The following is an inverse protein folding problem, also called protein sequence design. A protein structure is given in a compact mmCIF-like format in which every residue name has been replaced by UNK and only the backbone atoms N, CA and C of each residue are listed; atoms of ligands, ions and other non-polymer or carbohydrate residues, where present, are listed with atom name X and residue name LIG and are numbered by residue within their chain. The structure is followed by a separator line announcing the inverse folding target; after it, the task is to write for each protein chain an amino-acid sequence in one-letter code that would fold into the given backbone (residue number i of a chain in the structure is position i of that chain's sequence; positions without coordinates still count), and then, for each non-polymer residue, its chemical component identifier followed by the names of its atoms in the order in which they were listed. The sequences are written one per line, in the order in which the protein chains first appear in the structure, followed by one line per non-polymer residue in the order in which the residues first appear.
data_IF_456089088535
#
_entry.id   IF_456089088535
#
_cell.length_a   1.000
_cell.length_b   1.000
_cell.length_c   1.000
_cell.angle_alpha   90.00
_cell.angle_beta   90.00
_cell.angle_gamma   90.00
#
_symmetry.space_group_name_H-M   'P 1'
#
loop_
_entity.id
_entity.type
_entity.pdbx_description
1 polymer ?
#
# COMPACT_ATOMS: atom_id res chain seq x y z
N UNK A 1 15.67 12.42 11.93
CA UNK A 1 16.19 11.30 12.44
C UNK A 1 17.27 10.04 11.64
N UNK A 2 16.94 10.36 10.26
CA UNK A 2 18.25 9.27 9.76
C UNK A 2 19.40 9.81 9.64
N UNK A 3 19.90 10.98 9.85
CA UNK A 3 21.14 11.54 9.73
C UNK A 3 21.85 11.61 11.10
N UNK A 4 21.00 11.31 12.43
CA UNK A 4 21.62 10.98 13.37
C UNK A 4 21.89 9.89 13.87
N UNK A 5 20.90 8.52 13.23
CA UNK A 5 21.49 7.41 13.51
C UNK A 5 22.58 6.83 12.65
N UNK A 6 22.79 7.86 11.69
CA UNK A 6 23.82 7.77 11.19
C UNK A 6 25.46 8.16 11.73
N UNK A 7 25.39 9.09 12.52
CA UNK A 7 26.51 9.66 13.48
C UNK A 7 26.59 8.80 14.52
N UNK A 8 25.59 8.08 15.20
CA UNK A 8 25.76 7.14 16.16
C UNK A 8 27.07 6.40 15.54
N UNK A 9 26.15 5.56 14.44
CA UNK A 9 27.05 4.49 13.35
C UNK A 9 28.50 4.74 13.18
N UNK A 10 28.44 6.33 12.59
CA UNK A 10 29.56 6.99 12.54
C UNK A 10 30.68 6.87 13.35
N UNK A 11 30.48 7.42 15.07
CA UNK A 11 31.00 7.57 15.60
C UNK A 11 31.81 5.71 16.59
N UNK A 12 30.74 4.82 16.11
CA UNK A 12 31.36 3.14 16.22
C UNK A 12 32.58 3.09 15.11
N UNK A 13 32.18 3.60 14.15
CA UNK A 13 33.22 3.49 12.76
C UNK A 13 34.03 4.36 13.33
N UNK A 14 34.70 5.16 13.84
CA UNK A 14 35.33 6.45 14.05
C UNK A 14 36.17 5.95 15.17
N UNK A 15 35.73 4.92 16.41
CA UNK A 15 36.27 3.89 17.01
C UNK A 15 37.70 3.07 16.51
N UNK A 16 36.58 2.15 15.79
CA UNK A 16 37.32 0.91 15.02
C UNK A 16 38.88 2.00 13.95
N UNK A 17 38.14 2.98 13.70
CA UNK A 17 39.65 3.62 13.10
C UNK A 17 40.23 4.25 14.00
N UNK A 18 40.12 4.04 15.12
CA UNK A 18 41.14 5.03 16.20
C UNK A 18 41.75 6.04 16.20
N UNK A 19 40.39 6.79 15.57
CA UNK A 19 40.28 8.70 16.11
C UNK A 19 39.98 8.92 17.01
N UNK A 20 40.73 9.63 17.36
CA UNK A 20 40.42 10.82 18.20
C UNK A 20 38.59 11.27 18.24
N UNK A 21 37.76 10.87 19.20
CA UNK A 21 36.54 11.05 19.35
C UNK A 21 36.31 12.69 19.61
N UNK A 22 37.18 13.24 20.23
CA UNK A 22 36.56 15.05 20.49
C UNK A 22 37.30 15.64 19.50
N UNK A 23 38.20 15.45 18.95
CA UNK A 23 38.58 16.16 17.66
C UNK A 23 37.41 16.04 16.45
N UNK A 24 36.71 14.80 16.14
CA UNK A 24 35.54 14.29 15.39
C UNK A 24 34.77 15.05 15.88
N UNK A 25 34.09 15.51 17.06
CA UNK A 25 33.39 15.88 17.88
C UNK A 25 33.35 17.56 17.56
N UNK A 26 34.40 18.10 17.43
CA UNK A 26 34.75 19.56 17.14
C UNK A 26 34.28 19.79 15.82
N UNK A 27 35.12 18.85 15.05
CA UNK A 27 34.62 19.64 13.76
C UNK A 27 33.57 19.55 13.36
N UNK A 28 32.71 18.19 14.12
CA UNK A 28 30.85 18.47 13.60
C UNK A 28 30.26 19.47 13.65
N UNK A 29 30.90 19.74 15.31
CA UNK A 29 30.10 21.47 15.92
C UNK A 29 30.21 22.26 14.85
N UNK A 30 31.58 22.48 13.68
CA UNK A 30 31.90 23.20 13.64
C UNK A 30 31.71 23.61 12.32
N UNK A 31 31.13 22.21 11.50
CA UNK A 31 30.54 22.06 10.47
C UNK A 31 28.88 22.90 10.49
N UNK A 32 28.66 22.44 11.67
CA UNK A 32 26.93 22.83 11.96
C UNK A 32 26.39 24.47 11.94
N UNK A 33 27.63 25.39 12.57
CA UNK A 33 27.94 26.51 12.53
C UNK A 33 28.25 27.54 11.41
N UNK A 34 28.36 26.44 10.49
CA UNK A 34 29.14 27.25 8.95
C UNK A 34 28.28 27.58 8.49
N UNK A 35 28.57 28.35 7.35
CA UNK A 35 27.57 29.27 6.89
C UNK A 35 27.31 28.54 5.03
N UNK A 36 26.12 28.40 4.64
CA UNK A 36 25.72 27.66 3.50
C UNK A 36 26.56 28.55 2.26
N UNK A 37 27.36 27.52 1.60
CA UNK A 37 27.78 28.23 0.46
C UNK A 37 28.75 28.69 0.74
N UNK A 38 29.42 29.00 1.45
CA UNK A 38 30.47 30.01 1.69
C UNK A 38 31.82 28.88 2.36
N UNK A 39 33.22 28.98 1.56
CA UNK A 39 33.75 28.18 1.53
C UNK A 39 35.20 28.17 2.64
N UNK A 40 35.24 27.54 2.93
CA UNK A 40 36.59 26.87 4.11
C UNK A 40 38.01 26.40 3.94
N UNK A 41 38.95 26.73 4.10
CA UNK A 41 40.12 25.84 3.59
C UNK A 41 40.31 24.83 4.57
N UNK A 42 40.85 23.77 3.40
CA UNK A 42 41.18 22.53 3.78
C UNK A 42 42.47 22.46 5.06
N UNK A 43 43.62 23.31 4.96
CA UNK A 43 44.56 24.12 5.66
C UNK A 43 44.15 24.02 7.07
N UNK A 44 43.09 24.87 7.55
CA UNK A 44 42.93 24.77 8.58
C UNK A 44 42.28 23.96 9.48
N UNK A 45 42.60 22.40 9.15
CA UNK A 45 41.61 21.40 9.85
C UNK A 45 43.14 20.55 9.94
N UNK A 46 42.79 19.75 11.16
CA UNK A 46 44.02 18.90 11.72
C UNK A 46 43.68 17.75 10.85
N UNK A 47 44.74 16.39 10.81
CA UNK A 47 45.09 15.70 10.11
C UNK A 47 43.79 14.81 9.79
N UNK A 48 43.58 14.42 11.25
CA UNK A 48 41.99 13.82 11.98
C UNK A 48 40.90 14.14 11.28
N UNK A 49 40.46 16.02 11.18
CA UNK A 49 39.65 16.08 10.75
C UNK A 49 39.79 16.29 8.82
N UNK A 50 40.69 16.54 8.26
CA UNK A 50 40.97 15.81 7.17
C UNK A 50 40.58 14.78 6.61
N UNK A 51 41.03 13.66 7.52
CA UNK A 51 40.10 12.30 7.32
C UNK A 51 38.84 11.96 7.07
N UNK A 52 38.30 12.85 8.45
CA UNK A 52 36.91 13.02 8.64
C UNK A 52 36.24 13.63 7.29
N UNK A 53 36.43 14.97 6.77
CA UNK A 53 36.37 15.54 5.70
C UNK A 53 36.10 14.87 4.65
N UNK A 54 36.72 13.43 4.18
CA UNK A 54 36.95 12.73 3.05
C UNK A 54 35.58 11.81 3.27
N UNK A 55 35.55 11.16 4.75
CA UNK A 55 34.07 10.55 4.81
C UNK A 55 33.20 11.32 4.24
N UNK A 56 33.05 12.70 5.14
CA UNK A 56 31.66 13.07 5.12
C UNK A 56 31.50 13.86 3.82
N UNK A 57 32.43 13.93 2.77
CA UNK A 57 32.64 13.89 1.34
C UNK A 57 31.74 12.64 1.14
N UNK A 58 32.05 11.39 1.22
CA UNK A 58 31.32 10.49 0.59
C UNK A 58 30.06 10.29 1.00
N UNK A 59 29.90 10.76 1.95
CA UNK A 59 28.15 11.24 2.24
C UNK A 59 27.11 12.31 2.06
N UNK A 60 28.07 12.84 1.51
CA UNK A 60 27.43 13.92 0.93
C UNK A 60 27.13 15.49 1.90
N UNK A 61 27.33 15.07 3.45
CA UNK A 61 27.36 16.47 4.32
C UNK A 61 28.52 16.89 4.10
N UNK A 62 29.58 17.22 3.48
CA UNK A 62 30.77 18.53 2.83
C UNK A 62 30.87 17.87 1.17
N UNK A 63 30.87 19.42 0.26
CA UNK A 63 30.92 19.15 -1.01
C UNK A 63 32.54 19.59 -1.53
N UNK A 64 33.31 18.99 -2.20
CA UNK A 64 34.39 18.78 -2.72
C UNK A 64 34.74 18.98 -3.79
N UNK A 65 35.35 19.38 -4.68
CA UNK A 65 35.13 19.25 -6.16
C UNK A 65 36.45 18.21 -6.41
N UNK A 66 37.42 18.00 -5.59
CA UNK A 66 38.48 16.67 -5.89
C UNK A 66 39.15 16.92 -4.67
N UNK A 67 39.46 15.60 -4.36
CA UNK A 67 40.61 15.54 -3.52
C UNK A 67 41.43 16.50 -3.01
N UNK A 68 42.41 16.96 -4.03
CA UNK A 68 43.10 17.93 -3.55
C UNK A 68 42.84 19.20 -3.82
N UNK A 69 41.55 19.70 -4.00
CA UNK A 69 40.96 21.08 -3.87
C UNK A 69 41.16 21.75 -2.31
N UNK A 70 41.86 22.97 -2.22
CA UNK A 70 42.00 23.19 -1.40
C UNK A 70 40.75 24.17 -0.15
N UNK A 71 39.38 24.33 -1.04
CA UNK A 71 38.24 24.53 -0.10
C UNK A 71 37.22 23.31 -0.23
N UNK A 72 36.84 23.20 0.97
CA UNK A 72 35.68 22.65 1.08
C UNK A 72 34.11 23.77 1.32
N UNK A 73 33.17 23.40 1.14
CA UNK A 73 31.84 23.94 1.24
C UNK A 73 30.51 22.50 2.01
N UNK A 74 30.49 22.96 3.22
CA UNK A 74 29.32 22.54 4.21
C UNK A 74 28.11 22.39 3.21
N UNK A 75 27.57 21.57 3.15
CA UNK A 75 26.19 21.08 2.12
C UNK A 75 25.16 21.34 3.91
N UNK A 76 23.81 21.61 2.73
CA UNK A 76 22.62 21.79 3.89
C UNK A 76 22.00 20.59 4.86
N UNK A 77 22.56 19.35 4.66
CA UNK A 77 22.52 18.28 5.18
C UNK A 77 23.41 18.16 6.52
N UNK A 78 24.81 18.87 6.53
CA UNK A 78 25.44 18.70 7.54
C UNK A 78 24.93 20.03 8.21
N UNK A 79 24.48 21.29 8.12
CA UNK A 79 24.01 22.40 8.90
C UNK A 79 22.52 21.58 9.51
N UNK A 80 21.76 21.11 9.25
CA UNK A 80 20.65 20.74 9.43
C UNK A 80 20.54 19.38 10.57
N UNK A 81 21.65 18.86 10.37
CA UNK A 81 22.01 17.56 11.37
C UNK A 81 22.10 18.33 12.83
N UNK A 82 22.45 19.59 13.15
CA UNK A 82 22.82 19.79 14.47
C UNK A 82 21.08 20.85 14.65
N UNK A 83 20.73 21.52 14.32
CA UNK A 83 19.38 22.19 14.00
C UNK A 83 17.90 21.82 14.08
N UNK A 84 18.38 20.21 13.68
CA UNK A 84 16.73 19.39 13.25
C UNK A 84 16.38 19.49 12.21
N UNK A 85 15.89 18.72 11.65
CA UNK A 85 15.19 18.73 10.36
C UNK A 85 14.30 19.74 9.85
N UNK A 86 13.84 20.45 10.75
CA UNK A 86 12.69 21.08 10.71
C UNK A 86 13.60 22.45 9.86
N UNK A 87 14.76 22.79 9.95
CA UNK A 87 15.73 23.80 8.78
C UNK A 87 15.69 23.44 7.69
N UNK A 88 15.14 22.37 7.07
CA UNK A 88 15.34 21.77 5.76
C UNK A 88 14.49 22.59 4.78
N UNK A 89 13.34 22.90 5.66
CA UNK A 89 11.93 23.33 4.59
C UNK A 89 11.31 22.18 4.18
N UNK A 90 9.94 22.64 4.13
CA UNK A 90 8.53 22.08 4.21
C UNK A 90 8.29 21.43 2.43
N UNK A 91 9.29 19.92 2.60
CA UNK A 91 9.05 19.07 1.67
C UNK A 91 8.03 17.84 2.26
N UNK A 92 7.60 18.33 2.98
CA UNK A 92 6.35 17.06 3.98
C UNK A 92 5.43 17.18 3.21
N UNK A 93 5.23 17.39 1.89
CA UNK A 93 3.88 17.64 1.29
C UNK A 93 3.29 16.82 0.52
N UNK A 94 4.51 15.68 -0.06
CA UNK A 94 4.55 14.66 -1.12
C UNK A 94 4.54 13.38 -0.53
N UNK A 95 3.27 12.57 0.05
CA UNK A 95 3.18 11.31 0.23
C UNK A 95 3.96 11.02 1.54
N UNK A 96 3.14 10.30 2.51
CA UNK A 96 3.69 9.85 3.69
C UNK A 96 3.56 8.36 3.91
N UNK A 97 2.83 7.77 3.09
CA UNK A 97 2.39 6.14 2.91
C UNK A 97 3.48 5.25 2.59
N UNK A 98 3.72 4.30 3.46
CA UNK A 98 4.60 3.25 2.37
C UNK A 98 3.94 1.88 2.68
N UNK A 99 3.52 1.28 1.77
CA UNK A 99 2.74 -0.28 1.90
C UNK A 99 4.32 -1.04 1.35
N UNK A 100 4.26 -2.46 2.06
CA UNK A 100 5.16 -3.48 1.59
C UNK A 100 4.56 -4.68 1.10
N UNK A 101 5.19 -5.44 0.74
CA UNK A 101 4.55 -6.96 -0.14
C UNK A 101 3.79 -7.73 1.22
N UNK A 102 4.08 -7.26 2.04
CA UNK A 102 3.71 -8.47 3.44
C UNK A 102 2.41 -7.49 4.24
N UNK A 103 1.64 -6.63 3.49
CA UNK A 103 0.23 -5.71 3.65
C UNK A 103 0.63 -4.97 5.09
N UNK A 104 2.48 -5.19 5.53
CA UNK A 104 2.50 -3.72 6.30
C UNK A 104 2.11 -2.42 5.65
N UNK A 105 1.73 -1.27 7.34
CA UNK A 105 1.99 0.13 6.04
C UNK A 105 2.04 0.77 7.10
N UNK A 106 3.13 1.84 6.59
CA UNK A 106 4.22 2.38 7.43
C UNK A 106 3.37 3.95 6.89
N UNK A 107 2.79 5.04 8.13
CA UNK A 107 2.70 6.41 7.62
C UNK A 107 2.96 7.43 8.69
N UNK A 108 3.90 7.86 7.69
CA UNK A 108 4.49 9.13 8.28
C UNK A 108 3.60 10.45 8.54
N UNK A 109 3.34 10.25 9.55
CA UNK A 109 2.10 11.85 9.81
C UNK A 109 1.74 11.99 11.17
N UNK A 110 1.72 13.02 11.78
CA UNK A 110 1.27 13.48 13.15
C UNK A 110 -0.23 13.99 12.84
N UNK A 111 -0.63 14.05 11.49
CA UNK A 111 -2.12 14.89 11.54
C UNK A 111 -3.38 13.22 12.52
N UNK A 112 -4.18 14.15 12.88
CA UNK A 112 -4.91 13.01 13.82
C UNK A 112 -5.85 12.80 12.33
N UNK A 113 -6.18 13.34 11.02
CA UNK A 113 -7.10 13.13 10.35
C UNK A 113 -6.90 12.08 9.34
N UNK A 114 -5.32 12.04 9.09
CA UNK A 114 -4.47 11.26 7.98
C UNK A 114 -4.94 9.65 9.00
N UNK A 115 -4.52 9.56 10.01
CA UNK A 115 -4.79 8.43 10.61
C UNK A 115 -6.47 7.98 11.06
N UNK A 116 -6.93 8.62 11.11
CA UNK A 116 -8.59 8.63 11.13
C UNK A 116 -8.74 7.80 9.84
N UNK A 117 -8.73 8.40 8.84
CA UNK A 117 -9.14 7.76 7.26
C UNK A 117 -8.26 6.70 7.31
N UNK A 118 -6.59 6.27 7.53
CA UNK A 118 -6.00 5.09 7.34
C UNK A 118 -7.26 4.24 8.18
N UNK A 119 -6.92 4.65 9.84
CA UNK A 119 -8.08 3.31 10.40
C UNK A 119 -9.35 2.84 9.76
N UNK A 120 -9.93 3.39 8.59
CA UNK A 120 -11.11 2.65 7.99
C UNK A 120 -10.81 1.72 7.29
N UNK A 121 -9.47 1.43 6.65
CA UNK A 121 -9.47 0.05 6.20
C UNK A 121 -8.17 -0.53 6.39
N UNK A 122 -7.61 -0.38 6.98
CA UNK A 122 -6.35 -0.54 8.18
C UNK A 122 -6.23 -0.80 9.34
N UNK A 123 -6.00 -1.72 9.91
CA UNK A 123 -5.59 -2.23 10.98
C UNK A 123 -4.56 -1.87 11.98
N UNK A 124 -4.78 -0.45 12.73
CA UNK A 124 -3.30 0.17 13.32
C UNK A 124 -2.88 -0.42 14.71
N UNK A 125 -1.61 -1.10 14.47
CA UNK A 125 -0.88 -1.71 15.62
C UNK A 125 0.01 -0.62 16.49
N UNK A 126 0.85 0.43 15.50
CA UNK A 126 1.19 0.97 16.59
C UNK A 126 1.16 2.37 16.55
N UNK A 127 1.07 3.62 17.21
CA UNK A 127 1.29 4.97 17.22
C UNK A 127 2.12 5.13 18.15
N UNK A 128 3.09 5.97 16.93
CA UNK A 128 4.18 7.01 17.61
C UNK A 128 4.08 8.40 17.09
N UNK A 129 4.76 9.40 18.10
CA UNK A 129 4.81 10.75 17.73
C UNK A 129 5.64 10.87 16.14
N UNK A 130 4.36 10.93 15.09
CA UNK A 130 4.27 11.02 13.81
C UNK A 130 4.67 10.00 13.11
N UNK A 131 4.14 8.76 13.32
CA UNK A 131 4.70 7.73 13.05
C UNK A 131 3.57 6.48 13.22
N UNK A 132 3.04 6.22 12.00
CA UNK A 132 2.12 5.12 12.75
C UNK A 132 2.24 3.51 11.82
N UNK A 133 2.32 2.51 12.67
CA UNK A 133 2.19 0.99 11.61
C UNK A 133 1.01 0.60 11.49
N UNK A 134 0.80 0.00 10.89
CA UNK A 134 -1.08 -0.81 10.69
C UNK A 134 -0.46 -1.90 9.36
N UNK A 135 -1.36 -2.90 9.61
CA UNK A 135 -1.88 -3.77 8.50
C UNK A 135 -3.15 -4.17 7.47
N UNK A 136 -2.93 -4.39 6.69
CA UNK A 136 -4.14 -4.51 5.59
C UNK A 136 -4.17 -6.24 6.12
N UNK A 137 -6.01 -6.07 6.49
CA UNK A 137 -6.27 -7.48 6.85
C UNK A 137 -7.58 -7.69 5.65
N UNK A 138 -7.97 -8.79 5.89
CA UNK A 138 -9.37 -9.32 5.30
C UNK A 138 -10.71 -8.61 5.91
N UNK A 139 -9.98 -8.23 7.66
CA UNK A 139 -11.02 -7.85 8.17
C UNK A 139 -11.65 -6.22 8.36
N UNK A 140 -10.16 -5.79 8.34
CA UNK A 140 -9.87 -3.94 7.90
C UNK A 140 -10.87 -3.88 6.53
N UNK A 141 -10.41 -4.45 5.65
CA UNK A 141 -11.24 -4.38 4.55
C UNK A 141 -12.41 -4.42 3.97
N UNK A 142 -12.87 -5.62 4.62
CA UNK A 142 -14.45 -5.62 4.98
C UNK A 142 -15.42 -4.60 5.79
N UNK A 143 -14.31 -4.06 6.54
CA UNK A 143 -15.16 -3.71 7.47
C UNK A 143 -15.35 -2.04 6.43
N UNK A 144 -13.98 -1.90 5.89
CA UNK A 144 -14.32 -0.55 4.98
C UNK A 144 -15.48 -0.88 3.89
N UNK A 145 -15.65 -1.28 3.03
CA UNK A 145 -16.57 -2.26 2.33
C UNK A 145 -17.93 -1.93 2.77
N UNK A 146 -18.47 -2.74 3.89
CA UNK A 146 -19.17 -2.14 4.79
C UNK A 146 -19.82 -0.78 5.05
N UNK A 147 -18.86 0.07 5.34
CA UNK A 147 -19.00 1.56 5.35
C UNK A 147 -19.05 2.19 4.13
N UNK A 148 -19.08 1.68 2.51
CA UNK A 148 -19.24 2.10 1.44
C UNK A 148 -17.92 2.41 0.38
N UNK A 149 -17.03 1.86 1.23
CA UNK A 149 -15.43 2.43 0.78
C UNK A 149 -14.82 1.14 0.09
N UNK A 150 -14.89 1.41 -1.32
CA UNK A 150 -14.59 0.49 -2.28
C UNK A 150 -13.14 0.14 -2.62
N UNK A 151 -12.91 -1.50 -2.84
CA UNK A 151 -11.32 -1.45 -3.34
C UNK A 151 -10.42 -0.66 -3.63
N UNK A 152 -11.09 -0.26 -5.26
CA UNK A 152 -10.58 1.17 -6.08
C UNK A 152 -10.40 2.10 -5.43
N UNK A 153 -11.06 2.92 -4.05
CA UNK A 153 -10.60 3.57 -3.40
C UNK A 153 -9.80 3.61 -2.55
N UNK A 154 -9.72 2.45 -1.99
CA UNK A 154 -8.27 2.26 -0.84
C UNK A 154 -7.16 2.24 -1.64
N UNK A 155 -6.94 1.78 -3.36
CA UNK A 155 -5.86 1.42 -3.82
C UNK A 155 -5.62 2.63 -4.22
N UNK A 156 -6.59 3.81 -4.94
CA UNK A 156 -6.58 4.90 -5.20
C UNK A 156 -5.70 5.82 -4.24
N UNK A 157 -6.51 5.92 -2.68
CA UNK A 157 -6.09 6.93 -1.82
C UNK A 157 -4.23 6.38 -1.45
N UNK A 158 -3.99 5.04 -1.34
CA UNK A 158 -2.84 4.63 -1.36
C UNK A 158 -1.70 5.41 -2.30
N UNK A 159 -2.11 5.20 -3.70
CA UNK A 159 -1.49 5.51 -4.83
C UNK A 159 -1.06 6.62 -4.28
N UNK A 160 -2.46 7.92 -4.40
CA UNK A 160 -1.89 9.09 -3.60
C UNK A 160 -1.43 9.81 -3.33
N UNK A 161 -1.32 9.16 -2.08
CA UNK A 161 -0.41 9.51 -0.87
C UNK A 161 0.58 8.68 -0.66
N UNK A 162 0.94 7.95 -1.30
CA UNK A 162 2.98 7.37 -1.62
C UNK A 162 3.45 8.08 -1.60
N UNK A 163 4.49 7.52 -0.63
CA UNK A 163 6.18 8.35 -0.25
C UNK A 163 7.18 8.69 -2.13
N UNK A 164 7.22 9.69 -2.34
CA UNK A 164 8.14 9.74 -3.56
C UNK A 164 9.11 8.85 -3.92
N UNK A 165 9.73 8.07 -3.19
CA UNK A 165 10.86 7.14 -3.69
C UNK A 165 9.81 5.52 -3.99
N UNK A 166 7.97 5.40 -3.25
CA UNK A 166 7.45 4.63 -4.25
C UNK A 166 6.98 4.79 -5.39
N UNK A 167 6.85 6.28 -5.77
CA UNK A 167 6.19 6.55 -6.47
C UNK A 167 6.66 6.53 -8.23
N UNK A 168 8.49 6.61 -7.68
CA UNK A 168 9.29 6.13 -9.06
C UNK A 168 9.69 4.74 -9.04
N UNK A 169 8.62 4.17 -8.15
CA UNK A 169 8.56 2.51 -8.82
C UNK A 169 7.48 1.87 -9.50
N UNK A 170 7.45 1.27 -10.71
CA UNK A 170 6.23 0.70 -11.49
C UNK A 170 6.32 -0.91 -11.13
N UNK A 171 4.99 -1.23 -10.51
CA UNK A 171 3.90 -0.53 -10.44
C UNK A 171 4.18 0.24 -8.57
N UNK A 172 3.80 1.28 -8.09
CA UNK A 172 3.99 2.23 -7.44
C UNK A 172 3.79 1.06 -6.09
N UNK A 173 2.12 0.55 -5.80
CA UNK A 173 2.03 -0.05 -4.78
C UNK A 173 2.22 -1.77 -5.80
N UNK A 174 2.92 -2.57 -4.72
CA UNK A 174 3.04 -4.14 -4.89
C UNK A 174 1.52 -4.80 -5.27
N UNK A 175 1.87 -5.39 -6.54
CA UNK A 175 0.80 -5.97 -7.12
C UNK A 175 -0.26 -6.87 -6.12
N UNK A 176 0.93 -7.78 -5.38
CA UNK A 176 0.14 -8.40 -5.02
C UNK A 176 -0.92 -8.10 -3.63
N UNK A 177 -0.81 -6.40 -3.52
CA UNK A 177 -1.36 -6.08 -2.24
C UNK A 177 -2.33 -5.33 -3.34
N UNK A 178 -2.23 -4.69 -4.00
CA UNK A 178 -3.57 -4.71 -4.81
C UNK A 178 -4.82 -5.95 -4.86
N UNK A 179 -4.06 -6.93 -5.59
CA UNK A 179 -4.52 -8.13 -5.89
C UNK A 179 -5.28 -8.69 -4.67
N UNK A 180 -4.74 -8.57 -3.69
CA UNK A 180 -5.30 -9.31 -2.22
C UNK A 180 -6.43 -8.76 -1.95
N UNK A 181 -6.31 -6.92 -1.73
CA UNK A 181 -7.57 -5.84 -1.28
C UNK A 181 -8.87 -6.33 -2.69
N UNK A 182 -8.51 -6.54 -4.03
CA UNK A 182 -9.53 -6.26 -5.17
C UNK A 182 -10.12 -8.25 -4.85
N UNK A 183 -10.10 -9.17 -4.67
CA UNK A 183 -9.61 -10.56 -3.94
C UNK A 183 -11.22 -10.31 -2.82
N UNK A 184 -10.64 -9.67 -1.65
CA UNK A 184 -11.49 -9.23 -0.74
C UNK A 184 -12.86 -9.02 -1.02
N UNK A 185 -12.71 -8.28 -1.62
CA UNK A 185 -14.11 -7.02 -2.21
C UNK A 185 -15.02 -8.26 -2.90
N UNK A 186 -14.21 -9.11 -3.59
CA UNK A 186 -14.71 -10.02 -4.49
C UNK A 186 -16.01 -11.01 -3.93
N UNK A 187 -14.84 -11.44 -2.48
CA UNK A 187 -15.31 -12.68 -1.66
C UNK A 187 -16.73 -12.01 -1.13
N UNK A 188 -17.24 -11.06 -1.11
CA UNK A 188 -18.17 -10.52 -0.16
C UNK A 188 -19.52 -10.68 -1.76
N UNK A 189 -18.85 -10.66 -3.12
CA UNK A 189 -19.88 -10.45 -4.19
C UNK A 189 -20.29 -11.67 -4.21
N UNK A 190 -19.92 -12.95 -3.85
CA UNK A 190 -19.94 -14.50 -3.84
C UNK A 190 -21.20 -14.89 -4.70
N UNK A 191 -22.34 -14.64 -4.11
CA UNK A 191 -23.85 -15.13 -3.52
C UNK A 191 -24.64 -13.84 -4.42
N UNK A 192 -25.42 -14.58 -5.56
CA UNK A 192 -26.19 -14.05 -6.34
C UNK A 192 -27.43 -15.12 -5.71
N UNK A 193 -27.92 -14.33 -5.21
CA UNK A 193 -29.60 -14.66 -5.18
C UNK A 193 -30.58 -14.57 -6.09
N UNK A 194 -31.33 -15.35 -6.70
CA UNK A 194 -32.30 -15.62 -7.56
C UNK A 194 -33.34 -16.20 -7.37
N UNK A 195 -34.36 -15.05 -7.43
CA UNK A 195 -35.82 -16.06 -7.15
C UNK A 195 -36.37 -16.45 -8.05
N UNK A 196 -37.23 -17.80 -7.79
CA UNK A 196 -37.06 -18.73 -9.06
C UNK A 196 -38.32 -20.32 -8.14
N UNK A 197 -38.14 -21.03 -9.24
CA UNK A 197 -38.90 -22.37 -9.02
C UNK A 197 -37.96 -23.74 -9.28
N UNK A 198 -37.74 -24.39 -8.41
CA UNK A 198 -37.13 -25.81 -8.77
C UNK A 198 -37.74 -26.65 -9.06
N UNK A 199 -37.62 -27.42 -10.30
CA UNK A 199 -38.37 -28.61 -10.68
C UNK A 199 -37.59 -29.75 -10.30
N UNK A 200 -38.16 -30.72 -9.99
CA UNK A 200 -37.73 -31.46 -9.15
C UNK A 200 -39.05 -32.93 -8.99
N UNK A 201 -38.83 -34.11 -8.40
CA UNK A 201 -39.36 -35.18 -8.78
C UNK A 201 -40.21 -35.51 -10.08
N UNK A 202 -40.03 -35.40 -11.63
CA UNK A 202 -40.54 -35.56 -12.80
C UNK A 202 -41.60 -37.45 -12.48
N UNK A 203 -42.91 -37.53 -13.29
CA UNK A 203 -43.01 -38.90 -12.99
C UNK A 203 -42.47 -39.60 -14.00
N UNK A 204 -42.12 -39.08 -15.56
CA UNK A 204 -41.66 -39.81 -16.35
C UNK A 204 -40.45 -39.09 -17.23
N UNK A 205 -39.50 -39.77 -17.61
CA UNK A 205 -38.07 -39.03 -18.11
C UNK A 205 -38.11 -37.92 -19.52
N UNK A 206 -39.61 -38.78 -20.28
CA UNK A 206 -40.23 -37.66 -21.00
C UNK A 206 -40.69 -36.59 -21.04
N UNK A 207 -41.09 -36.20 -19.98
CA UNK A 207 -41.83 -34.97 -19.15
C UNK A 207 -40.74 -34.22 -18.62
N UNK A 208 -39.58 -34.71 -17.82
CA UNK A 208 -38.45 -33.98 -17.52
C UNK A 208 -38.05 -33.22 -18.69
N UNK A 209 -37.76 -34.12 -20.12
CA UNK A 209 -37.20 -33.56 -20.95
C UNK A 209 -37.84 -32.02 -21.49
N UNK A 210 -39.14 -32.57 -21.59
CA UNK A 210 -39.63 -31.52 -22.26
C UNK A 210 -39.59 -30.26 -21.61
N UNK A 211 -40.46 -30.30 -20.72
CA UNK A 211 -39.65 -28.94 -19.69
C UNK A 211 -38.49 -28.39 -19.48
N UNK A 212 -37.38 -29.27 -19.57
CA UNK A 212 -36.03 -28.65 -20.06
C UNK A 212 -35.49 -28.25 -20.59
N UNK A 213 -36.52 -28.89 -22.46
CA UNK A 213 -36.28 -28.50 -23.26
C UNK A 213 -36.68 -26.81 -23.51
N UNK A 214 -38.11 -26.70 -23.15
CA UNK A 214 -38.49 -25.35 -23.33
C UNK A 214 -38.44 -24.81 -21.74
N UNK A 215 -37.65 -24.60 -21.36
CA UNK A 215 -36.68 -23.74 -20.05
C UNK A 215 -35.38 -23.15 -20.75
N UNK A 216 -34.90 -23.95 -21.67
CA UNK A 216 -33.77 -23.88 -22.28
C UNK A 216 -34.47 -22.58 -23.98
N UNK A 217 -35.10 -22.98 -24.42
CA UNK A 217 -36.20 -22.65 -25.53
C UNK A 217 -36.72 -20.90 -25.29
N UNK A 218 -36.95 -21.54 -23.64
CA UNK A 218 -37.77 -20.04 -23.39
C UNK A 218 -36.37 -18.72 -22.75
N UNK A 219 -35.62 -19.24 -22.61
CA UNK A 219 -34.15 -18.82 -22.03
C UNK A 219 -34.19 -18.30 -20.32
N UNK A 220 -35.29 -19.39 -19.87
CA UNK A 220 -35.40 -18.47 -18.21
C UNK A 220 -34.89 -19.82 -17.62
N UNK A 221 -33.60 -20.84 -17.56
CA UNK A 221 -33.33 -21.76 -17.21
C UNK A 221 -31.77 -21.12 -16.34
N UNK A 222 -31.88 -20.89 -15.04
CA UNK A 222 -30.68 -20.83 -14.18
C UNK A 222 -29.43 -21.54 -13.84
N UNK A 223 -30.03 -22.83 -13.67
CA UNK A 223 -29.55 -23.94 -13.68
C UNK A 223 -30.37 -25.02 -13.75
N UNK A 224 -28.85 -26.14 -13.96
CA UNK A 224 -29.47 -27.59 -14.40
C UNK A 224 -28.77 -28.69 -13.64
N UNK A 225 -29.11 -29.74 -13.39
CA UNK A 225 -28.62 -30.84 -12.43
C UNK A 225 -29.12 -32.24 -13.32
N UNK A 226 -28.11 -32.74 -14.36
CA UNK A 226 -29.07 -33.78 -15.40
C UNK A 226 -28.78 -34.91 -15.05
N UNK A 227 -27.78 -35.15 -13.67
CA UNK A 227 -28.22 -36.69 -13.51
C UNK A 227 -29.53 -36.77 -12.57
N UNK A 228 -30.14 -36.06 -11.53
CA UNK A 228 -31.06 -35.70 -10.77
C UNK A 228 -32.28 -35.57 -11.54
N UNK A 229 -32.11 -34.77 -12.83
CA UNK A 229 -33.36 -34.30 -13.36
C UNK A 229 -33.87 -33.40 -12.62
N UNK A 230 -33.13 -32.15 -12.42
CA UNK A 230 -33.65 -31.33 -11.22
C UNK A 230 -32.69 -29.85 -12.47
N UNK A 231 -33.91 -28.83 -12.22
CA UNK A 231 -33.57 -27.49 -12.73
C UNK A 231 -33.88 -26.27 -12.40
N UNK A 232 -33.64 -25.12 -11.84
CA UNK A 232 -33.81 -23.75 -11.86
C UNK A 232 -34.39 -22.96 -12.66
N UNK A 233 -35.82 -22.21 -12.42
CA UNK A 233 -36.39 -21.50 -13.36
C UNK A 233 -36.36 -20.22 -12.58
N UNK A 234 -36.02 -18.85 -13.33
CA UNK A 234 -36.97 -17.71 -12.86
C UNK A 234 -38.39 -17.56 -12.76
N UNK A 235 -38.83 -16.96 -11.78
CA UNK A 235 -40.47 -16.59 -11.71
C UNK A 235 -41.34 -16.70 -12.91
N UNK A 236 -40.80 -15.29 -13.55
CA UNK A 236 -41.22 -15.28 -15.08
C UNK A 236 -41.44 -16.20 -16.03
N UNK A 237 -40.29 -17.15 -15.94
CA UNK A 237 -40.30 -18.86 -16.62
C UNK A 237 -41.11 -19.38 -16.14
N UNK A 238 -41.74 -19.67 -14.78
CA UNK A 238 -42.55 -20.86 -14.44
C UNK A 238 -44.02 -20.66 -15.11
N UNK A 239 -44.37 -19.70 -15.05
CA UNK A 239 -45.77 -19.53 -15.74
C UNK A 239 -46.04 -19.91 -17.35
N UNK A 240 -44.74 -19.56 -18.02
CA UNK A 240 -44.75 -19.79 -19.20
C UNK A 240 -44.65 -21.51 -19.50
N UNK A 241 -43.63 -21.67 -18.92
CA UNK A 241 -43.64 -23.50 -18.92
C UNK A 241 -44.62 -23.93 -18.13
N UNK A 242 -45.50 -23.39 -17.55
CA UNK A 242 -46.36 -24.00 -16.72
C UNK A 242 -47.79 -24.14 -17.98
N UNK A 243 -48.08 -23.16 -18.40
CA UNK A 243 -48.69 -23.18 -19.82
C UNK A 243 -48.46 -24.30 -20.73
N UNK A 244 -47.27 -24.14 -21.31
CA UNK A 244 -46.73 -25.15 -22.30
C UNK A 244 -47.03 -26.28 -21.46
N UNK A 245 -46.91 -26.41 -20.47
CA UNK A 245 -46.90 -28.34 -19.84
C UNK A 245 -48.51 -28.70 -19.96
N UNK A 246 -49.70 -27.64 -19.57
CA UNK A 246 -50.90 -27.76 -19.87
C UNK A 246 -51.82 -27.80 -21.09
N UNK A 247 -50.39 -27.08 -22.26
CA UNK A 247 -50.94 -27.08 -23.80
C UNK A 247 -50.65 -28.92 -24.14
N UNK A 248 -49.72 -29.53 -23.66
CA UNK A 248 -48.96 -30.76 -24.01
C UNK A 248 -50.33 -31.54 -23.04
N UNK A 249 -50.41 -31.68 -22.26
CA UNK A 249 -51.23 -32.49 -21.60
C UNK A 249 -52.96 -32.73 -21.85
N UNK A 250 -53.21 -31.11 -22.49
CA UNK A 250 -54.41 -31.33 -23.05
C UNK A 250 -54.85 -31.79 -24.65
N UNK A 251 -53.66 -31.97 -25.34
CA UNK A 251 -53.20 -32.18 -26.65
C UNK A 251 -53.09 -33.94 -26.82
N UNK A 252 -53.25 -35.03 -25.10
CA UNK A 252 -52.78 -35.86 -25.44
C UNK A 252 -53.62 -36.88 -24.44
N UNK A 253 -55.32 -36.03 -24.38
CA UNK A 253 -56.63 -36.57 -24.03
C UNK A 253 -57.27 -36.21 -25.60
#
# INVERSE_FOLDING_TARGET
MQVWLFMLQFFDLVKDMNMDLVEVLKFQFQLSFSKLGQAYLVSSLTPVQQKMLQILRGFGLAYRKSKSDPKFYPTRLSIAMSHGMDALGDSQKEGFLIVETNMRVFAYTSSTLEIALLGQFVDLRYRFPGFVVGVITRESCRQALVNGIAGNQIVGYIQTHAHPQMRTLTPVIPVNVTDQIMMWEKERDRLVFNEGYLYQDFPNEEDAKFVHKAAIDFDVLIWANTANNQFFVTEAGHERIRRAYKKRKEGMR
#
